data_IF_610871519675
#
_entry.id   IF_610871519675
#
_cell.length_a   1.000
_cell.length_b   1.000
_cell.length_c   1.000
_cell.angle_alpha   90.00
_cell.angle_beta   90.00
_cell.angle_gamma   90.00
#
_symmetry.space_group_name_H-M   'P 1'
#
loop_
_entity.id
_entity.type
_entity.pdbx_description
1 polymer ?
#
# COMPACT_ATOMS: atom_id res chain seq x y z
N UNK A 1 19.41 17.66 9.44
CA UNK A 1 18.93 17.86 10.42
C UNK A 1 17.24 17.63 10.06
N UNK A 2 17.36 16.45 11.00
CA UNK A 2 15.75 16.39 11.14
C UNK A 2 15.03 17.77 11.74
N UNK A 3 13.79 17.98 11.06
CA UNK A 3 13.38 18.80 12.05
C UNK A 3 12.51 18.52 12.90
N UNK A 4 12.46 18.83 13.83
CA UNK A 4 11.01 18.50 14.68
C UNK A 4 9.83 18.57 14.01
N UNK A 5 8.97 18.00 14.52
CA UNK A 5 7.58 18.15 14.30
C UNK A 5 6.94 19.59 14.66
N UNK A 6 6.42 20.27 14.39
CA UNK A 6 6.30 21.55 14.97
C UNK A 6 5.21 21.17 15.65
N UNK A 7 5.30 21.76 17.41
CA UNK A 7 4.72 21.56 18.50
C UNK A 7 3.11 22.54 18.50
N UNK A 8 3.35 23.50 17.13
CA UNK A 8 2.09 24.34 17.15
C UNK A 8 0.60 23.31 16.14
N UNK A 9 -0.92 23.48 16.87
CA UNK A 9 -1.39 23.07 16.24
C UNK A 9 -2.27 23.85 15.75
N UNK A 10 -2.80 23.10 14.64
CA UNK A 10 -4.16 23.77 13.03
C UNK A 10 -5.14 23.00 13.29
N UNK A 11 -6.51 23.93 13.55
CA UNK A 11 -7.58 23.45 13.54
C UNK A 11 -8.17 23.26 12.44
N UNK A 12 -8.89 22.10 11.96
CA UNK A 12 -9.80 22.06 11.00
C UNK A 12 -11.18 21.25 10.95
N UNK A 13 -11.58 22.12 10.63
CA UNK A 13 -13.48 21.57 10.56
C UNK A 13 -14.06 20.67 9.47
N UNK A 14 -14.31 19.92 9.34
CA UNK A 14 -14.59 18.84 7.83
C UNK A 14 -16.10 17.96 8.63
N UNK A 15 -16.66 17.72 7.55
CA UNK A 15 -18.35 17.21 7.16
C UNK A 15 -17.85 16.03 6.29
N UNK A 16 -18.30 14.92 7.53
CA UNK A 16 -18.36 13.44 6.49
C UNK A 16 -19.34 13.13 6.05
N UNK A 17 -19.75 11.97 5.49
CA UNK A 17 -20.85 11.06 5.44
C UNK A 17 -21.39 10.43 6.55
N UNK A 18 -22.37 10.50 7.26
CA UNK A 18 -22.83 9.73 8.47
C UNK A 18 -22.23 8.59 8.52
N UNK A 19 -22.43 7.61 7.79
CA UNK A 19 -22.20 6.16 7.59
C UNK A 19 -20.25 5.96 8.04
N UNK A 20 -19.61 7.03 6.78
CA UNK A 20 -18.12 7.37 7.14
C UNK A 20 -18.04 7.64 8.89
N UNK A 21 -18.30 8.76 9.05
CA UNK A 21 -18.10 9.06 10.50
C UNK A 21 -18.43 8.35 11.73
N UNK A 22 -19.43 7.27 11.45
CA UNK A 22 -19.77 6.25 12.31
C UNK A 22 -18.34 5.28 12.56
N UNK A 23 -18.46 4.82 11.10
CA UNK A 23 -16.90 3.62 11.15
C UNK A 23 -15.70 4.40 11.51
N UNK A 24 -15.53 5.69 11.09
CA UNK A 24 -14.49 6.58 11.90
C UNK A 24 -14.36 6.58 13.71
N UNK A 25 -15.67 6.58 14.47
CA UNK A 25 -16.06 6.78 15.70
C UNK A 25 -15.67 4.71 15.75
N UNK A 26 -15.96 3.83 15.39
CA UNK A 26 -15.80 2.49 15.38
C UNK A 26 -14.05 1.94 15.39
N UNK A 27 -12.97 2.72 14.44
CA UNK A 27 -11.79 2.48 14.09
C UNK A 27 -11.53 3.53 15.69
N UNK A 28 -11.58 4.03 16.19
CA UNK A 28 -11.02 5.10 17.31
C UNK A 28 -11.12 4.05 18.61
N UNK A 29 -12.16 3.76 18.48
CA UNK A 29 -12.85 2.46 19.99
C UNK A 29 -11.94 1.37 19.70
N UNK A 30 -11.99 0.69 18.22
CA UNK A 30 -11.43 -0.48 18.27
C UNK A 30 -9.97 -0.61 18.88
N UNK A 31 -9.40 0.34 17.73
CA UNK A 31 -7.62 0.51 18.32
C UNK A 31 -7.57 1.24 18.97
N UNK A 32 -8.21 1.47 20.44
CA UNK A 32 -7.82 2.15 21.71
C UNK A 32 -6.96 3.46 21.69
N UNK A 33 -7.65 4.39 20.30
CA UNK A 33 -6.88 5.79 20.41
C UNK A 33 -7.32 6.53 21.26
N UNK A 34 -7.01 7.71 21.93
CA UNK A 34 -7.79 8.48 22.18
C UNK A 34 -8.64 9.96 22.14
N UNK A 35 -8.37 9.71 20.51
CA UNK A 35 -9.57 10.85 19.48
C UNK A 35 -9.34 10.14 18.32
N UNK A 36 -10.48 11.38 17.52
CA UNK A 36 -10.80 10.98 16.56
C UNK A 36 -9.51 11.69 15.92
N UNK A 37 -9.01 12.81 16.09
CA UNK A 37 -7.65 13.83 15.26
C UNK A 37 -6.45 12.80 15.68
N UNK A 38 -6.26 11.94 16.30
CA UNK A 38 -5.52 11.36 16.46
C UNK A 38 -5.36 10.31 15.64
N UNK A 39 -6.37 9.61 14.96
CA UNK A 39 -6.91 8.41 14.13
C UNK A 39 -6.54 9.11 12.70
N UNK A 40 -6.86 10.45 12.41
CA UNK A 40 -6.99 11.00 11.44
C UNK A 40 -5.88 11.59 10.69
N UNK A 41 -4.64 12.08 12.33
CA UNK A 41 -3.79 12.24 11.95
C UNK A 41 -2.65 11.18 11.14
N UNK A 42 -3.04 9.77 11.78
CA UNK A 42 -2.14 8.28 11.62
C UNK A 42 -2.65 8.31 9.68
N UNK A 43 -4.00 8.45 9.64
CA UNK A 43 -4.23 8.13 7.93
C UNK A 43 -3.83 9.22 7.65
N UNK A 44 -3.80 10.65 7.60
CA UNK A 44 -2.89 11.70 6.87
C UNK A 44 -1.39 11.05 6.33
N UNK A 45 -0.87 10.74 7.74
CA UNK A 45 0.73 10.31 7.59
C UNK A 45 0.51 9.48 6.50
N UNK A 46 -0.11 7.91 6.55
CA UNK A 46 -0.08 7.11 6.05
C UNK A 46 -0.13 7.62 4.60
N UNK A 47 -1.43 8.23 4.24
CA UNK A 47 -1.14 8.90 2.57
C UNK A 47 -0.39 9.32 2.10
N UNK A 48 0.55 10.64 3.45
CA UNK A 48 1.28 11.37 3.05
C UNK A 48 2.67 10.37 2.23
N UNK A 49 3.20 9.45 2.99
CA UNK A 49 4.19 8.74 2.59
C UNK A 49 3.84 7.81 1.72
N UNK A 50 2.81 7.39 1.17
CA UNK A 50 2.60 6.65 -0.27
C UNK A 50 2.39 8.17 -1.18
N UNK A 51 1.90 9.35 -0.92
CA UNK A 51 2.29 10.02 -1.81
C UNK A 51 3.69 10.47 -2.38
N UNK A 52 4.33 10.65 -1.04
CA UNK A 52 6.35 10.77 -1.23
C UNK A 52 6.51 9.91 -2.38
N UNK A 53 6.43 8.55 -1.56
CA UNK A 53 6.88 7.51 -2.94
C UNK A 53 6.69 7.25 -4.44
N UNK A 54 5.72 8.59 -4.54
CA UNK A 54 5.30 8.78 -6.29
C UNK A 54 5.77 10.16 -6.63
N UNK A 55 6.62 11.24 -5.52
CA UNK A 55 7.23 12.63 -5.60
C UNK A 55 8.64 12.19 -5.51
N UNK A 56 9.17 10.92 -5.55
CA UNK A 56 10.63 11.20 -5.29
C UNK A 56 10.73 9.85 -6.45
N UNK A 57 10.63 9.73 -7.98
CA UNK A 57 10.91 8.73 -8.47
C UNK A 57 12.35 7.97 -8.59
N UNK A 58 13.58 8.78 -7.75
CA UNK A 58 14.41 7.90 -7.64
C UNK A 58 15.04 7.32 -6.79
N UNK A 59 13.99 7.53 -5.78
CA UNK A 59 14.44 7.10 -3.55
C UNK A 59 13.87 5.70 -4.46
N UNK A 60 15.47 5.03 -3.43
CA UNK A 60 15.21 3.44 -3.39
C UNK A 60 14.57 2.95 -2.53
N UNK A 61 13.49 2.03 -2.82
CA UNK A 61 12.45 1.79 -2.12
C UNK A 61 12.57 0.26 -2.27
N UNK A 62 12.33 -0.17 -0.77
CA UNK A 62 12.16 -1.90 -0.82
C UNK A 62 10.59 -2.33 -0.18
N UNK A 63 9.91 -3.36 -0.29
CA UNK A 63 8.56 -3.75 0.09
C UNK A 63 7.99 -4.82 -0.50
N UNK A 64 6.89 -5.41 -0.11
CA UNK A 64 5.95 -6.62 -0.96
C UNK A 64 5.12 -5.78 -1.41
N UNK A 65 4.39 -6.79 -2.40
CA UNK A 65 3.63 -6.64 -3.60
C UNK A 65 2.94 -8.13 -3.47
N UNK A 66 1.58 -8.13 -2.82
CA UNK A 66 0.85 -9.32 -2.64
C UNK A 66 -0.56 -8.53 -3.91
N UNK A 67 -0.42 -10.54 -4.34
CA UNK A 67 -1.85 -10.63 -4.97
C UNK A 67 -2.58 -11.54 -5.22
N UNK A 68 -3.86 -11.50 -5.05
CA UNK A 68 -4.55 -12.88 -4.83
C UNK A 68 -5.47 -12.69 -6.33
N UNK A 69 -5.42 -13.69 -7.04
CA UNK A 69 -5.97 -14.15 -8.13
C UNK A 69 -6.78 -15.66 -8.11
N UNK A 70 -7.78 -15.94 -9.46
CA UNK A 70 -7.85 -17.48 -9.53
C UNK A 70 -6.99 -18.39 -9.90
N UNK A 71 -6.52 -19.59 -9.46
CA UNK A 71 -5.85 -20.28 -9.84
C UNK A 71 -6.15 -20.99 -11.45
N UNK A 72 -7.60 -20.97 -11.55
CA UNK A 72 -8.08 -21.46 -12.60
C UNK A 72 -7.84 -20.70 -14.36
N UNK A 73 -7.38 -19.10 -13.90
CA UNK A 73 -7.01 -18.61 -15.00
C UNK A 73 -5.96 -18.34 -15.32
N UNK A 74 -5.11 -18.96 -16.39
CA UNK A 74 -4.19 -19.29 -16.91
C UNK A 74 -3.32 -17.99 -17.35
N UNK A 75 -4.57 -17.03 -18.18
CA UNK A 75 -4.24 -15.92 -18.52
C UNK A 75 -2.99 -15.24 -17.60
N UNK A 76 -3.92 -14.72 -16.55
CA UNK A 76 -3.66 -14.41 -14.83
C UNK A 76 -2.48 -14.47 -14.86
N UNK A 77 -1.54 -16.13 -14.55
CA UNK A 77 -0.71 -16.79 -14.60
C UNK A 77 0.07 -16.10 -15.27
N UNK A 78 0.28 -16.51 -16.56
CA UNK A 78 0.63 -16.08 -17.54
C UNK A 78 1.18 -14.67 -17.64
N UNK A 79 0.09 -13.68 -17.63
CA UNK A 79 0.56 -12.27 -17.25
C UNK A 79 1.61 -11.88 -16.09
N UNK A 80 1.40 -12.68 -14.97
CA UNK A 80 2.02 -12.56 -14.13
C UNK A 80 3.72 -12.79 -14.28
N UNK A 81 3.61 -13.81 -15.01
CA UNK A 81 5.18 -14.33 -14.67
C UNK A 81 5.89 -13.50 -16.13
N UNK A 82 5.09 -13.01 -16.80
CA UNK A 82 5.69 -12.14 -17.95
C UNK A 82 6.02 -10.92 -17.08
N UNK A 83 5.68 -10.25 -16.55
CA UNK A 83 5.45 -9.13 -15.82
C UNK A 83 6.86 -9.59 -15.17
N UNK A 84 6.81 -10.45 -14.85
CA UNK A 84 8.49 -10.56 -13.31
C UNK A 84 9.02 -10.37 -14.57
N UNK A 85 9.16 -11.25 -15.17
CA UNK A 85 10.48 -11.63 -16.59
C UNK A 85 10.56 -10.00 -16.76
N UNK A 86 9.74 -8.98 -17.05
CA UNK A 86 10.15 -7.53 -16.97
C UNK A 86 10.83 -6.89 -15.88
N UNK A 87 10.33 -6.98 -14.63
CA UNK A 87 10.98 -6.70 -13.93
C UNK A 87 11.83 -7.38 -13.31
N UNK A 88 12.58 -7.84 -13.81
CA UNK A 88 13.77 -9.12 -12.97
C UNK A 88 14.92 -8.44 -12.36
N UNK A 89 15.36 -7.03 -11.94
CA UNK A 89 15.80 -6.39 -11.40
C UNK A 89 15.43 -5.79 -10.27
N UNK A 90 13.93 -5.85 -10.31
CA UNK A 90 13.15 -5.04 -8.65
C UNK A 90 12.62 -6.34 -8.19
N UNK A 91 12.43 -7.17 -8.31
CA UNK A 91 11.88 -8.55 -7.87
C UNK A 91 12.87 -9.14 -7.75
N UNK A 92 13.00 -9.29 -6.02
CA UNK A 92 14.02 -10.11 -5.61
C UNK A 92 13.83 -11.68 -5.24
N UNK A 93 12.27 -11.83 -5.13
CA UNK A 93 12.02 -13.32 -4.86
C UNK A 93 10.23 -13.41 -4.95
N UNK A 94 9.66 -14.33 -5.20
CA UNK A 94 8.47 -14.74 -5.39
C UNK A 94 7.90 -16.00 -4.70
N UNK A 95 7.08 -16.03 -4.10
CA UNK A 95 6.20 -17.16 -2.68
C UNK A 95 5.24 -17.04 -3.71
N UNK A 96 4.86 -18.33 -3.80
CA UNK A 96 2.92 -18.50 -4.31
C UNK A 96 2.82 -19.49 -3.23
N UNK A 97 1.29 -19.33 -2.85
CA UNK A 97 0.90 -19.90 -2.03
C UNK A 97 -0.79 -20.45 -2.14
N UNK A 98 -0.87 -21.39 -2.31
CA UNK A 98 -2.46 -22.16 -3.23
C UNK A 98 -3.28 -22.01 -1.84
N UNK A 99 -4.52 -21.24 -1.89
CA UNK A 99 -5.42 -20.90 -1.23
C UNK A 99 -7.14 -21.71 -1.30
N UNK A 100 -7.76 -22.05 -0.40
CA UNK A 100 -8.79 -22.61 -0.64
C UNK A 100 -10.03 -21.71 -1.88
N UNK A 101 -10.58 -22.22 -2.34
CA UNK A 101 -11.68 -22.04 -3.43
C UNK A 101 -10.52 -21.30 -5.07
N UNK A 102 -9.76 -22.36 -5.04
CA UNK A 102 -9.24 -22.33 -6.55
C UNK A 102 -8.40 -20.72 -6.48
N UNK A 103 -8.26 -20.55 -5.13
CA UNK A 103 -7.24 -18.83 -5.27
C UNK A 103 -5.88 -19.43 -4.83
N UNK A 104 -5.48 -18.62 -5.56
CA UNK A 104 -4.09 -18.07 -5.35
C UNK A 104 -3.23 -17.16 -4.92
N UNK A 105 -1.89 -16.93 -4.17
CA UNK A 105 -1.86 -15.75 -3.40
C UNK A 105 -0.79 -15.73 -3.74
N UNK A 106 -0.12 -14.52 -4.46
CA UNK A 106 1.86 -14.46 -4.99
C UNK A 106 2.00 -13.28 -4.24
N UNK A 107 3.42 -13.18 -3.74
CA UNK A 107 3.76 -12.60 -2.77
C UNK A 107 5.12 -11.87 -3.22
N UNK A 108 5.17 -10.57 -3.42
CA UNK A 108 7.06 -10.57 -4.69
C UNK A 108 7.69 -9.60 -3.27
N UNK A 109 8.96 -9.78 -3.35
CA UNK A 109 9.54 -9.29 -2.66
C UNK A 109 10.35 -7.77 -3.27
N UNK A 110 10.09 -7.21 -3.14
CA UNK A 110 10.82 -5.67 -4.48
C UNK A 110 11.61 -4.90 -3.91
N UNK A 111 12.50 -4.54 -4.37
CA UNK A 111 13.40 -3.46 -4.53
C UNK A 111 13.93 -2.75 -5.67
N UNK A 112 14.04 -1.42 -5.59
CA UNK A 112 14.31 -0.65 -6.68
C UNK A 112 13.97 0.69 -6.90
N UNK A 113 14.05 1.35 -7.27
CA UNK A 113 13.63 3.30 -7.79
C UNK A 113 12.26 2.86 -7.29
N UNK A 114 11.40 4.26 -6.99
CA UNK A 114 10.25 4.55 -6.43
C UNK A 114 9.56 4.29 -7.88
N UNK A 115 9.80 4.74 -8.60
CA UNK A 115 9.55 5.17 -10.56
C UNK A 115 9.27 3.54 -10.82
N UNK A 116 10.22 2.81 -10.95
CA UNK A 116 10.17 1.09 -11.30
C UNK A 116 9.34 0.54 -10.65
N UNK A 117 8.85 0.51 -9.35
CA UNK A 117 8.00 0.02 -8.50
C UNK A 117 6.95 0.32 -8.88
N UNK A 118 6.56 1.76 -8.97
CA UNK A 118 5.21 1.99 -9.45
C UNK A 118 4.61 1.47 -10.73
N UNK A 119 5.87 1.46 -11.73
CA UNK A 119 5.19 0.92 -12.97
C UNK A 119 5.19 -0.17 -12.68
N UNK A 120 6.02 -1.35 -11.57
CA UNK A 120 5.49 -2.64 -11.56
C UNK A 120 4.25 -2.99 -10.81
N UNK A 121 3.62 -2.08 -10.17
CA UNK A 121 2.67 -2.53 -9.34
C UNK A 121 1.20 -2.05 -10.42
N UNK A 122 1.62 -0.80 -11.32
CA UNK A 122 0.27 -0.30 -12.32
C UNK A 122 0.15 -1.39 -13.40
N UNK A 123 1.20 -2.21 -14.02
CA UNK A 123 1.43 -3.56 -14.78
C UNK A 123 0.43 -4.75 -13.83
N UNK A 124 0.71 -5.19 -12.75
CA UNK A 124 -0.39 -5.84 -12.26
C UNK A 124 -1.69 -5.73 -11.88
N UNK A 125 -2.11 -4.69 -11.68
CA UNK A 125 -3.43 -3.90 -12.01
C UNK A 125 -4.27 -4.41 -12.40
#
# INVERSE_FOLDING_TARGET
>A
MMGTEPTSVARLSMSLPSELFRQLDMMVEERGLPSRSQLIAELIRHALAAHEATTRPDEMLAGTLTIVYRGDRGRVRHQLAQTQAEYLKEVISSQHVFLEDDQSLEVLLVQGPAVRLNELCDALR
#
